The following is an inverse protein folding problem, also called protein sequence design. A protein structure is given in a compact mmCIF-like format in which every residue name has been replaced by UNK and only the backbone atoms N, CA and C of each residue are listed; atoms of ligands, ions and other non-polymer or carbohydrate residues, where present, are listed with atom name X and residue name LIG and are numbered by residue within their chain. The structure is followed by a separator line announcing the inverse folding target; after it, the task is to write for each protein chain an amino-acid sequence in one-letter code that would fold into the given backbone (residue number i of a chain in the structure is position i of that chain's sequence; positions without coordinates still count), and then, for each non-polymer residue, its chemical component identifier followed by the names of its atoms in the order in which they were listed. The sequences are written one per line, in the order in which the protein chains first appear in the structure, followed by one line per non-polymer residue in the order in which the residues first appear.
data_IF_918187509068
#
_entry.id   IF_918187509068
#
_cell.length_a   1.000
_cell.length_b   1.000
_cell.length_c   1.000
_cell.angle_alpha   90.00
_cell.angle_beta   90.00
_cell.angle_gamma   90.00
#
_symmetry.space_group_name_H-M   'P 1'
#
loop_
_entity.id
_entity.type
_entity.pdbx_description
1 polymer ?
#
# COMPACT_ATOMS: atom_id res chain seq x y z
N UNK A 1 6.62 -4.80 18.07
CA UNK A 1 6.11 -5.12 16.54
C UNK A 1 5.65 -5.90 16.19
N UNK A 2 4.39 -5.21 15.11
CA UNK A 2 3.32 -5.56 14.56
C UNK A 2 3.51 -6.48 13.58
N UNK A 3 2.60 -7.95 13.15
CA UNK A 3 2.84 -8.23 12.45
C UNK A 3 2.62 -7.97 10.54
N UNK A 4 2.72 -8.83 10.02
CA UNK A 4 2.31 -8.03 8.58
C UNK A 4 0.73 -8.03 8.48
N UNK A 5 -0.18 -8.73 9.06
CA UNK A 5 -1.24 -8.78 8.49
C UNK A 5 -2.19 -7.80 9.85
N UNK A 6 -1.48 -7.35 10.96
CA UNK A 6 -1.83 -6.31 11.64
C UNK A 6 -1.42 -4.90 10.65
N UNK A 7 0.01 -4.68 10.19
CA UNK A 7 0.07 -3.57 9.24
C UNK A 7 -0.76 -3.77 8.09
N UNK A 8 -1.43 -4.82 7.51
CA UNK A 8 -2.44 -4.65 6.41
C UNK A 8 -3.94 -3.81 6.24
N UNK A 9 -4.06 -4.84 8.16
CA UNK A 9 -5.52 -3.88 8.58
C UNK A 9 -5.26 -2.48 8.48
N UNK A 10 -3.70 -1.53 8.98
CA UNK A 10 -3.75 0.03 9.33
C UNK A 10 -3.48 0.00 7.63
N UNK A 11 -3.20 -0.43 7.05
CA UNK A 11 -2.85 0.03 5.36
C UNK A 11 -4.48 0.18 4.82
N UNK A 12 -4.95 -0.99 5.00
CA UNK A 12 -6.48 -1.03 4.61
C UNK A 12 -7.44 0.14 4.80
N UNK A 13 -7.09 0.69 6.18
CA UNK A 13 -8.04 2.12 6.32
C UNK A 13 -8.04 3.09 5.77
N UNK A 14 -6.64 3.31 4.96
CA UNK A 14 -6.47 4.29 4.02
C UNK A 14 -6.97 4.27 2.43
N UNK A 15 -7.65 3.16 2.07
CA UNK A 15 -7.75 1.91 0.90
C UNK A 15 -9.23 2.11 0.75
N UNK A 16 -9.43 2.78 -0.33
CA UNK A 16 -11.26 3.45 -0.64
C UNK A 16 -11.68 2.03 -1.62
N UNK A 17 -12.86 1.57 -1.99
CA UNK A 17 -12.69 0.71 -2.85
C UNK A 17 -12.57 -0.54 -2.87
N UNK A 18 -12.89 -1.35 -3.77
CA UNK A 18 -11.94 -2.31 -4.07
C UNK A 18 -11.19 -2.91 -4.41
N UNK A 19 -10.54 -3.48 -3.64
CA UNK A 19 -9.05 -3.96 -4.53
C UNK A 19 -8.78 -4.75 -5.41
N UNK A 20 -7.91 -4.43 -6.34
CA UNK A 20 -7.68 -5.14 -7.59
C UNK A 20 -6.23 -5.79 -7.10
N UNK A 21 -5.24 -5.38 -6.72
CA UNK A 21 -3.95 -6.16 -6.59
C UNK A 21 -3.52 -5.63 -5.85
N UNK A 22 -2.30 -6.76 -5.12
CA UNK A 22 -1.88 -6.00 -3.27
C UNK A 22 -0.31 -6.80 -3.54
N UNK A 23 0.82 -6.10 -3.35
CA UNK A 23 1.75 -6.64 -2.77
C UNK A 23 2.32 -5.87 -1.51
N UNK A 24 2.89 -7.12 -0.63
CA UNK A 24 3.52 -6.10 0.17
C UNK A 24 4.78 -6.66 0.61
N UNK A 25 5.86 -5.64 0.76
CA UNK A 25 7.17 -6.14 0.71
C UNK A 25 8.09 -5.32 1.53
N UNK A 26 8.55 -6.40 2.53
CA UNK A 26 9.37 -5.82 3.94
C UNK A 26 10.54 -5.10 3.56
N UNK A 27 10.49 -4.46 4.11
CA UNK A 27 11.58 -3.37 4.28
C UNK A 27 12.44 -3.48 5.61
N UNK A 28 13.99 -4.19 5.30
CA UNK A 28 14.71 -4.28 6.22
C UNK A 28 15.98 -3.86 6.44
N UNK A 29 16.44 -3.40 7.54
CA UNK A 29 17.55 -2.75 8.00
C UNK A 29 19.32 -4.36 7.43
N UNK A 30 19.96 -3.95 6.93
CA UNK A 30 21.11 -4.29 6.73
C UNK A 30 20.78 -5.51 8.73
N UNK A 31 21.31 -4.72 9.61
CA UNK A 31 21.52 -5.48 10.67
C UNK A 31 20.78 -5.75 11.76
N UNK A 32 19.37 -5.76 11.02
CA UNK A 32 18.05 -6.31 11.95
C UNK A 32 17.82 -7.68 11.03
N UNK A 33 17.02 -8.32 11.97
CA UNK A 33 16.14 -9.72 11.59
C UNK A 33 15.02 -9.11 11.97
N UNK A 34 14.82 -7.83 12.19
CA UNK A 34 13.16 -7.55 12.01
C UNK A 34 13.02 -6.30 10.98
N UNK A 35 11.85 -6.92 10.16
CA UNK A 35 11.83 -5.06 8.98
C UNK A 35 11.60 -4.45 9.90
N UNK A 36 11.80 -3.10 9.41
CA UNK A 36 11.15 -2.01 9.63
C UNK A 36 10.01 -1.23 9.55
N UNK A 37 9.59 -1.60 8.45
CA UNK A 37 8.13 -1.20 8.04
C UNK A 37 7.77 -2.05 7.10
N UNK A 38 6.48 -2.06 6.45
CA UNK A 38 5.92 -3.12 5.81
C UNK A 38 5.56 -2.84 4.71
N UNK A 39 5.96 -2.06 2.93
CA UNK A 39 5.22 -1.20 2.59
C UNK A 39 3.90 -2.12 1.21
N UNK A 40 3.16 -1.41 0.91
CA UNK A 40 2.32 -2.22 0.60
C UNK A 40 2.07 -1.17 -0.75
N UNK A 41 1.61 -2.39 -2.17
CA UNK A 41 1.44 -1.64 -3.37
C UNK A 41 0.11 -2.10 -3.37
N UNK A 42 -1.03 -0.96 -3.83
CA UNK A 42 -1.96 -1.70 -3.76
C UNK A 42 -3.33 -0.82 -5.02
N UNK A 43 -3.65 -1.57 -6.08
CA UNK A 43 -3.95 -1.29 -7.10
C UNK A 43 -5.85 -1.25 -6.71
N UNK A 44 -6.42 -0.17 -7.00
CA UNK A 44 -7.49 -0.44 -6.35
C UNK A 44 -8.53 0.63 -7.17
N UNK A 45 -9.91 0.56 -6.78
CA UNK A 45 -11.22 1.75 -7.57
C UNK A 45 -11.94 1.70 -6.82
N UNK A 46 -12.38 2.99 -6.53
CA UNK A 46 -14.03 3.66 -5.93
C UNK A 46 -14.74 3.11 -6.44
N UNK A 47 -16.14 3.45 -6.51
CA UNK A 47 -17.58 3.20 -6.27
C UNK A 47 -17.70 4.08 -7.94
N UNK A 48 -17.08 4.68 -8.38
CA UNK A 48 -16.86 5.32 -9.93
C UNK A 48 -16.23 4.40 -10.78
N UNK A 49 -15.71 3.90 -10.25
CA UNK A 49 -14.75 2.99 -10.94
C UNK A 49 -12.99 3.88 -11.53
N UNK A 50 -12.75 4.91 -10.60
CA UNK A 50 -11.35 5.18 -10.40
C UNK A 50 -10.39 4.64 -10.16
N UNK A 51 -9.00 4.37 -10.72
CA UNK A 51 -8.83 3.54 -10.43
C UNK A 51 -7.20 4.02 -9.84
N UNK A 52 -6.65 3.38 -8.49
CA UNK A 52 -5.79 4.47 -8.34
C UNK A 52 -4.53 3.22 -7.80
N UNK A 53 -3.62 3.88 -7.55
CA UNK A 53 -2.73 3.17 -7.11
C UNK A 53 -2.31 3.51 -5.62
N UNK A 54 -1.80 3.15 -4.89
CA UNK A 54 -1.51 3.41 -3.81
C UNK A 54 -0.61 3.24 -2.74
N UNK A 55 0.46 3.28 -2.39
CA UNK A 55 1.79 3.10 -1.68
C UNK A 55 1.61 3.30 -0.41
N UNK A 56 1.81 3.10 0.60
CA UNK A 56 1.66 3.08 2.06
C UNK A 56 2.80 2.55 2.90
N UNK A 57 3.49 3.14 3.48
CA UNK A 57 4.37 2.19 4.65
C UNK A 57 3.96 2.17 6.16
N UNK A 58 3.91 1.24 6.57
CA UNK A 58 3.36 1.08 7.49
C UNK A 58 4.65 0.22 8.53
N UNK A 59 5.18 1.26 9.79
CA UNK A 59 6.30 0.72 10.43
C UNK A 59 6.17 -0.20 11.80
N UNK A 60 6.78 -1.09 11.68
CA UNK A 60 6.59 -2.02 12.59
C UNK A 60 6.14 -1.80 14.11
N UNK A 61 6.14 -0.73 14.22
CA UNK A 61 5.59 -0.28 15.40
C UNK A 61 3.49 0.50 15.11
N UNK A 62 3.60 0.09 13.88
CA UNK A 62 2.06 0.36 13.28
C UNK A 62 1.62 1.76 12.70
N UNK A 63 2.71 2.76 12.44
CA UNK A 63 2.65 4.01 12.41
C UNK A 63 2.76 4.08 11.25
N UNK A 64 2.20 4.97 9.87
CA UNK A 64 1.96 5.38 8.93
C UNK A 64 3.05 5.85 8.55
N UNK A 65 4.35 5.86 7.76
CA UNK A 65 5.28 6.26 7.50
C UNK A 65 5.19 7.55 6.31
N UNK A 66 4.91 6.50 5.61
CA UNK A 66 4.60 7.59 4.51
C UNK A 66 2.98 6.92 2.80
N UNK A 67 2.42 7.57 2.60
CA UNK A 67 1.11 7.06 1.96
C UNK A 67 1.54 8.40 0.87
N UNK A 68 1.07 7.35 -0.66
CA UNK A 68 0.99 8.12 -1.87
C UNK A 68 -0.15 7.44 -2.58
N UNK A 69 -0.68 8.24 -3.18
CA UNK A 69 -2.25 7.95 -4.06
C UNK A 69 -2.10 8.61 -5.24
N UNK A 70 -2.29 7.58 -6.59
CA UNK A 70 -2.23 8.34 -7.50
C UNK A 70 -2.98 8.10 -8.11
N UNK A 71 -3.94 8.66 -9.24
CA UNK A 71 -4.93 8.65 -10.12
C UNK A 71 -4.80 7.36 -11.62
N UNK A 72 -5.18 6.56 -11.41
CA UNK A 72 -4.57 6.35 -12.83
C UNK A 72 -5.47 6.09 -13.86
N UNK A 73 -4.95 6.88 -14.98
CA UNK A 73 -5.94 7.35 -15.79
C UNK A 73 -5.83 6.78 -16.92
N UNK A 74 -6.87 6.17 -17.37
CA UNK A 74 -7.01 4.69 -18.10
C UNK A 74 -6.79 5.40 -19.58
N UNK A 75 -7.21 6.00 -20.24
CA UNK A 75 -7.04 6.69 -21.52
C UNK A 75 -5.63 6.65 -21.49
N UNK A 76 -4.42 7.20 -20.34
CA UNK A 76 -3.73 8.04 -20.65
C UNK A 76 -2.61 6.46 -20.10
N UNK A 77 -2.98 5.39 -19.79
CA UNK A 77 -1.93 4.64 -19.46
C UNK A 77 -2.17 3.67 -20.37
N UNK A 78 -2.90 3.27 -20.81
CA UNK A 78 -3.16 2.22 -22.25
C UNK A 78 -2.16 3.16 -24.07
N UNK A 79 -1.88 4.00 -23.88
CA UNK A 79 -1.90 4.99 -24.94
C UNK A 79 -0.18 4.99 -25.44
N UNK A 80 0.29 3.89 -25.69
CA UNK A 80 1.71 3.77 -25.40
C UNK A 80 2.03 4.18 -26.89
#
# INVERSE_FOLDING_TARGET
MISKEEAKIIAYEHIDGIILQESCTPYMMPSSNYPRSWIFDIYHHNQDKDTFHTIIEITNKGVVASWHKHHISDENDIEF
#
